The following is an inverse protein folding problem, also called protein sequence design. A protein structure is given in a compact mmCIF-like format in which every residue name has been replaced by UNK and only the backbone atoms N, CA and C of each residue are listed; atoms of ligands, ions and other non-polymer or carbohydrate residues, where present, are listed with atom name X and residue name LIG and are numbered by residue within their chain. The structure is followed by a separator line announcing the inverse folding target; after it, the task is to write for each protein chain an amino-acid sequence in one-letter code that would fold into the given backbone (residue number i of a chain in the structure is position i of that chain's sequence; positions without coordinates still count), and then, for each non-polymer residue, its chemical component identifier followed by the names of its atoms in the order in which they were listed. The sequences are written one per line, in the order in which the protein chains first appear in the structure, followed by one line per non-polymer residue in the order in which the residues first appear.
data_IF_560050306991
#
_entry.id   IF_560050306991
#
_cell.length_a   1.000
_cell.length_b   1.000
_cell.length_c   1.000
_cell.angle_alpha   90.00
_cell.angle_beta   90.00
_cell.angle_gamma   90.00
#
_symmetry.space_group_name_H-M   'P 1'
#
loop_
_entity.id
_entity.type
_entity.pdbx_description
1 polymer ?
#
# COMPACT_ATOMS: atom_id res chain seq x y z
N UNK A 1 -4.59 30.99 17.07
CA UNK A 1 -5.59 30.75 15.31
C UNK A 1 -6.39 29.08 16.12
N UNK A 2 -7.82 29.08 16.20
CA UNK A 2 -8.70 28.47 16.53
C UNK A 2 -8.98 27.46 15.17
N UNK A 3 -9.60 26.38 15.63
CA UNK A 3 -10.32 25.67 14.24
C UNK A 3 -11.48 24.96 14.82
N UNK A 4 -12.80 25.20 13.94
CA UNK A 4 -13.66 23.93 14.45
C UNK A 4 -14.30 23.57 12.84
N UNK A 5 -14.53 21.62 13.53
CA UNK A 5 -14.87 20.69 12.91
C UNK A 5 -16.28 20.73 13.59
N UNK A 6 -16.74 20.06 12.05
CA UNK A 6 -17.99 19.95 12.24
C UNK A 6 -17.80 18.58 11.18
N UNK A 7 -18.71 17.36 11.48
CA UNK A 7 -18.45 16.11 10.90
C UNK A 7 -20.05 16.26 10.55
N UNK A 8 -20.27 15.88 9.08
CA UNK A 8 -21.68 15.27 8.71
C UNK A 8 -22.26 14.23 8.89
N UNK A 9 -23.40 14.21 9.46
CA UNK A 9 -24.08 12.83 9.70
C UNK A 9 -25.52 12.66 9.14
N UNK A 10 -26.03 11.95 8.97
CA UNK A 10 -27.12 11.40 8.20
C UNK A 10 -27.83 10.15 9.53
N UNK A 11 -29.01 10.34 10.33
CA UNK A 11 -29.41 9.56 11.05
C UNK A 11 -28.49 9.74 11.90
N UNK A 12 -27.76 9.84 12.76
CA UNK A 12 -26.38 10.16 13.41
C UNK A 12 -25.32 8.84 12.92
N UNK A 13 -25.29 8.80 11.58
CA UNK A 13 -24.23 7.63 11.44
C UNK A 13 -23.46 8.80 10.23
N UNK A 14 -22.18 9.06 10.49
CA UNK A 14 -20.91 9.92 9.95
C UNK A 14 -20.94 9.74 8.67
N UNK A 15 -21.26 10.44 8.21
CA UNK A 15 -20.46 10.50 6.41
C UNK A 15 -19.11 10.51 6.46
N UNK A 16 -18.35 9.42 6.00
CA UNK A 16 -16.52 9.52 5.61
C UNK A 16 -16.14 10.65 4.80
N UNK A 17 -15.57 11.57 5.49
CA UNK A 17 -14.89 12.58 4.71
C UNK A 17 -15.69 13.74 4.33
N UNK A 18 -16.97 13.60 4.95
CA UNK A 18 -17.83 14.72 4.74
C UNK A 18 -17.51 15.48 6.01
N UNK A 19 -16.85 16.37 6.13
CA UNK A 19 -16.44 17.24 7.04
C UNK A 19 -16.61 18.83 6.71
N UNK A 20 -16.73 19.38 7.73
CA UNK A 20 -16.52 21.18 7.82
C UNK A 20 -15.23 21.81 8.39
N UNK A 21 -14.20 22.63 8.07
CA UNK A 21 -13.75 23.15 8.95
C UNK A 21 -13.59 24.97 9.28
N UNK A 22 -13.60 25.62 9.86
CA UNK A 22 -13.73 26.85 10.11
C UNK A 22 -12.69 27.11 10.45
N UNK A 23 -11.18 27.84 10.22
CA UNK A 23 -10.34 28.20 10.73
C UNK A 23 -10.56 29.72 11.47
N UNK A 24 -9.97 30.08 12.46
CA UNK A 24 -10.10 31.29 13.26
C UNK A 24 -9.26 32.37 13.65
N UNK A 25 -9.08 33.18 13.50
CA UNK A 25 -8.17 34.11 14.15
C UNK A 25 -8.79 34.87 15.25
N UNK A 26 -8.79 35.00 16.24
CA UNK A 26 -9.53 35.47 17.31
C UNK A 26 -11.48 34.92 17.27
N UNK A 27 -12.24 36.57 17.01
CA UNK A 27 -13.33 35.88 16.29
C UNK A 27 -13.32 36.41 14.73
N UNK A 28 -12.56 36.11 14.18
CA UNK A 28 -12.52 36.65 12.80
C UNK A 28 -12.43 34.95 11.57
N UNK A 29 -13.79 34.67 11.28
CA UNK A 29 -13.38 33.72 10.06
C UNK A 29 -12.40 33.98 8.86
N UNK A 30 -11.49 32.78 8.88
CA UNK A 30 -10.28 32.87 8.18
C UNK A 30 -10.79 32.42 6.60
N UNK A 31 -10.66 31.03 7.07
CA UNK A 31 -11.30 30.23 5.82
C UNK A 31 -12.12 29.24 6.30
N UNK A 32 -12.90 28.77 5.29
CA UNK A 32 -14.14 27.96 5.63
C UNK A 32 -13.26 26.71 4.32
N UNK A 33 -13.38 25.10 5.25
CA UNK A 33 -13.25 24.13 3.72
C UNK A 33 -14.45 23.23 4.14
N UNK A 34 -15.24 22.84 3.00
CA UNK A 34 -16.25 21.85 3.49
C UNK A 34 -16.05 20.81 2.02
N UNK A 35 -16.11 19.96 2.34
CA UNK A 35 -16.66 18.78 1.44
C UNK A 35 -17.94 17.86 2.35
N UNK A 36 -19.24 17.78 1.67
CA UNK A 36 -20.51 16.97 2.47
C UNK A 36 -21.36 16.78 0.97
N UNK A 37 -21.78 15.57 1.47
CA UNK A 37 -22.45 14.87 0.47
C UNK A 37 -23.97 14.97 0.66
N UNK A 38 -24.54 15.51 -0.47
CA UNK A 38 -25.76 15.26 -0.39
C UNK A 38 -26.80 14.07 -1.10
N UNK A 39 -28.07 15.05 -1.25
CA UNK A 39 -28.97 13.93 -1.39
C UNK A 39 -29.50 12.28 -0.95
N UNK A 40 -29.05 12.51 0.67
CA UNK A 40 -28.83 10.91 1.35
C UNK A 40 -30.25 10.98 1.64
N UNK A 41 -31.61 11.62 0.90
CA UNK A 41 -32.72 11.57 1.47
C UNK A 41 -33.97 10.00 0.87
N UNK A 42 -33.60 9.02 2.51
CA UNK A 42 -34.31 8.39 1.95
C UNK A 42 -33.23 7.14 1.76
N UNK A 43 -31.96 7.16 2.13
CA UNK A 43 -30.52 6.37 2.12
C UNK A 43 -31.40 5.01 2.92
N UNK A 44 -30.57 3.99 2.62
CA UNK A 44 -30.93 3.18 3.71
C UNK A 44 -29.32 2.84 4.38
N UNK A 45 -29.88 3.09 5.68
CA UNK A 45 -28.63 3.09 6.95
C UNK A 45 -29.01 1.91 8.00
N UNK A 46 -29.38 0.44 7.18
CA UNK A 46 -29.74 -0.80 8.39
C UNK A 46 -28.28 -1.48 7.05
N UNK A 47 -27.67 -1.91 8.31
CA UNK A 47 -26.34 -2.93 7.67
C UNK A 47 -26.95 -4.37 7.79
N UNK A 48 -26.66 -4.99 6.62
CA UNK A 48 -27.17 -6.02 6.40
C UNK A 48 -26.09 -7.23 6.79
N UNK A 49 -24.65 -7.19 6.88
CA UNK A 49 -23.55 -7.74 8.01
C UNK A 49 -23.69 -7.40 9.32
N UNK A 50 -23.35 -7.74 10.17
CA UNK A 50 -22.43 -7.46 11.44
C UNK A 50 -21.14 -6.75 11.51
N UNK A 51 -20.88 -5.65 12.65
CA UNK A 51 -19.19 -5.61 12.63
C UNK A 51 -18.33 -6.61 12.78
N UNK A 52 -19.21 -7.51 13.46
CA UNK A 52 -17.88 -9.09 12.87
C UNK A 52 -17.63 -9.71 12.35
N UNK A 53 -18.61 -9.44 11.10
CA UNK A 53 -18.24 -10.01 10.23
C UNK A 53 -17.63 -9.01 8.77
N UNK A 54 -17.67 -8.01 8.96
CA UNK A 54 -16.70 -7.33 8.59
C UNK A 54 -15.41 -7.09 9.15
N UNK A 55 -15.11 -6.88 10.63
CA UNK A 55 -13.98 -7.09 11.21
C UNK A 55 -13.01 -8.80 10.18
N UNK A 56 -13.77 -9.87 10.18
CA UNK A 56 -13.02 -10.67 9.44
C UNK A 56 -12.96 -10.78 8.38
N UNK A 57 -13.52 -9.62 6.83
CA UNK A 57 -13.21 -9.44 6.22
C UNK A 57 -12.28 -8.22 6.10
N UNK A 58 -12.06 -7.23 7.11
CA UNK A 58 -10.27 -6.69 7.32
C UNK A 58 -9.34 -7.05 7.79
N UNK A 59 -9.31 -8.69 8.26
CA UNK A 59 -8.87 -9.58 8.81
C UNK A 59 -8.01 -10.47 7.91
N UNK A 60 -8.65 -10.68 7.17
CA UNK A 60 -8.34 -11.40 5.55
C UNK A 60 -7.94 -10.94 4.68
N UNK A 61 -8.51 -9.10 4.84
CA UNK A 61 -7.32 -8.28 3.69
C UNK A 61 -5.76 -7.97 4.00
N UNK A 62 -5.72 -7.99 5.48
CA UNK A 62 -4.47 -7.73 6.13
C UNK A 62 -3.74 -8.96 6.16
N UNK A 63 -3.99 -10.21 6.47
CA UNK A 63 -3.43 -11.31 6.03
C UNK A 63 -2.77 -11.67 4.77
N UNK A 64 -4.21 -11.06 3.95
CA UNK A 64 -3.48 -11.54 2.08
C UNK A 64 -2.53 -11.08 1.82
N UNK A 65 -2.36 -9.19 1.94
CA UNK A 65 -1.57 -8.29 1.87
C UNK A 65 -0.38 -7.98 2.54
N UNK A 66 -0.44 -8.27 3.75
CA UNK A 66 0.73 -7.82 4.51
C UNK A 66 1.13 -9.29 5.78
N UNK A 67 0.35 -10.20 5.69
CA UNK A 67 0.99 -11.06 6.46
C UNK A 67 1.17 -11.40 7.93
N UNK A 68 0.86 -9.66 8.42
CA UNK A 68 0.81 -9.38 9.90
C UNK A 68 0.23 -10.30 10.81
N UNK A 69 1.14 -10.62 11.88
CA UNK A 69 -0.04 -11.93 12.91
C UNK A 69 -0.08 -10.92 13.91
N UNK A 70 0.45 -9.82 14.20
CA UNK A 70 0.07 -8.42 15.18
C UNK A 70 -0.44 -7.15 15.45
N UNK A 71 -1.40 -7.15 14.52
CA UNK A 71 -2.03 -6.23 14.29
C UNK A 71 -3.18 -5.84 15.36
N UNK A 72 -2.99 -4.16 15.63
CA UNK A 72 -4.46 -3.87 16.69
C UNK A 72 -5.72 -3.73 15.27
N UNK A 73 -6.81 -3.66 16.07
CA UNK A 73 -8.04 -3.46 14.75
C UNK A 73 -8.82 -2.66 15.91
N UNK A 74 -9.51 -1.18 15.25
CA UNK A 74 -10.30 -0.40 16.01
C UNK A 74 -11.58 -1.45 16.23
N UNK A 75 -12.54 -1.08 16.79
CA UNK A 75 -14.04 -1.64 17.27
C UNK A 75 -15.06 -1.15 15.56
N UNK A 76 -15.21 -1.76 14.79
CA UNK A 76 -15.69 -1.54 13.42
C UNK A 76 -16.91 0.16 13.75
N UNK A 77 -16.56 0.96 13.20
CA UNK A 77 -17.78 2.33 13.22
C UNK A 77 -18.80 2.21 11.95
N UNK A 78 -19.81 2.65 12.32
CA UNK A 78 -21.08 2.27 10.97
C UNK A 78 -20.59 3.70 10.20
N UNK A 79 -20.87 3.95 8.59
CA UNK A 79 -20.19 5.17 8.59
C UNK A 79 -21.33 4.83 6.94
N UNK A 80 -21.02 6.27 6.57
CA UNK A 80 -21.96 6.24 4.99
C UNK A 80 -20.49 6.79 4.53
N UNK A 81 -19.90 6.13 2.82
CA UNK A 81 -18.79 6.25 2.49
C UNK A 81 -19.33 6.61 1.11
N UNK A 82 -18.73 7.49 0.67
CA UNK A 82 -19.16 7.82 -0.80
C UNK A 82 -17.37 8.18 -1.33
N UNK A 83 -16.47 7.37 -2.29
CA UNK A 83 -15.46 7.47 -2.48
C UNK A 83 -15.38 8.72 -3.39
N UNK A 84 -15.97 9.59 -3.61
CA UNK A 84 -15.68 10.34 -4.37
C UNK A 84 -15.12 11.88 -3.38
N UNK A 85 -15.68 11.81 -1.99
CA UNK A 85 -15.50 12.64 -1.32
C UNK A 85 -13.79 12.36 -1.38
N UNK A 86 -12.83 11.76 -1.49
CA UNK A 86 -11.69 11.01 -1.61
C UNK A 86 -10.84 11.47 -2.85
N UNK A 87 -11.50 11.58 -3.66
CA UNK A 87 -11.12 11.04 -4.80
C UNK A 87 -11.46 12.35 -6.01
N UNK A 88 -12.10 12.71 -6.18
CA UNK A 88 -12.67 13.95 -6.90
C UNK A 88 -12.96 12.59 -8.37
N UNK A 89 -13.55 11.50 -8.33
CA UNK A 89 -14.51 10.52 -8.99
C UNK A 89 -15.87 10.44 -8.47
N UNK A 90 -16.51 10.10 -9.61
CA UNK A 90 -18.32 9.85 -9.33
C UNK A 90 -17.85 8.71 -8.89
N UNK A 91 -18.73 8.38 -7.38
CA UNK A 91 -18.29 7.31 -7.04
C UNK A 91 -20.13 6.90 -6.43
N UNK A 92 -20.45 5.77 -6.40
CA UNK A 92 -21.79 5.55 -5.67
C UNK A 92 -21.45 5.30 -4.22
N UNK A 93 -22.67 6.07 -3.48
CA UNK A 93 -22.62 6.26 -1.89
C UNK A 93 -23.17 4.85 -1.48
N UNK A 94 -22.50 4.37 -0.63
CA UNK A 94 -22.34 2.57 0.24
C UNK A 94 -22.93 3.02 1.93
N UNK A 95 -23.59 2.39 2.56
CA UNK A 95 -22.67 1.94 3.96
C UNK A 95 -21.61 0.75 4.25
N UNK A 96 -21.30 1.53 5.00
CA UNK A 96 -19.91 0.72 5.32
C UNK A 96 -19.42 0.81 7.06
N UNK A 97 -18.76 -0.39 6.86
CA UNK A 97 -17.70 -0.46 8.45
C UNK A 97 -16.75 0.19 7.98
N UNK A 98 -16.15 1.41 9.09
CA UNK A 98 -14.63 1.89 9.28
C UNK A 98 -13.91 0.99 10.07
N UNK A 99 -12.93 0.60 9.47
CA UNK A 99 -11.96 -0.22 10.69
C UNK A 99 -10.48 0.28 10.38
N UNK A 100 -10.14 0.96 11.10
CA UNK A 100 -8.74 1.39 11.61
C UNK A 100 -7.78 -0.11 11.66
N UNK A 101 -6.53 -0.05 10.92
CA UNK A 101 -5.66 -1.17 11.23
C UNK A 101 -4.15 -0.73 12.04
N UNK A 102 -3.35 -0.53 12.96
CA UNK A 102 -2.66 -0.09 13.52
C UNK A 102 -1.56 -1.31 14.19
N UNK A 103 -0.10 -0.89 13.54
CA UNK A 103 0.69 -1.29 14.23
C UNK A 103 2.13 -0.29 14.04
N UNK A 104 3.48 -0.69 14.47
CA UNK A 104 4.52 0.25 14.79
C UNK A 104 4.75 0.32 13.02
N UNK A 105 4.60 -0.19 12.38
CA UNK A 105 4.91 0.12 10.61
C UNK A 105 3.45 0.03 9.67
N UNK A 106 2.24 0.17 10.15
CA UNK A 106 1.08 0.16 9.76
C UNK A 106 -0.03 1.07 10.33
N UNK A 107 -0.13 1.46 9.37
CA UNK A 107 -1.46 2.27 9.85
C UNK A 107 -2.93 2.65 8.66
N UNK A 108 -3.72 1.33 8.47
CA UNK A 108 -4.37 1.46 7.45
C UNK A 108 -5.34 1.66 7.54
N UNK A 109 -6.36 2.30 6.67
CA UNK A 109 -8.05 3.03 6.86
C UNK A 109 -8.84 2.09 5.95
N UNK A 110 -9.51 1.19 6.31
CA UNK A 110 -10.17 0.07 5.74
C UNK A 110 -12.10 0.78 5.90
N UNK A 111 -12.37 0.52 4.62
CA UNK A 111 -13.85 0.45 4.59
C UNK A 111 -14.69 -0.62 4.15
N UNK A 112 -15.35 -1.73 4.81
CA UNK A 112 -16.36 -2.67 4.01
C UNK A 112 -17.77 -2.68 3.91
N UNK A 113 -18.12 -2.87 2.94
CA UNK A 113 -19.80 -2.81 2.31
C UNK A 113 -20.09 -3.47 3.17
N UNK A 114 -21.06 -2.42 4.41
CA UNK A 114 -21.87 -2.81 4.97
C UNK A 114 -23.33 -4.22 4.76
N UNK A 115 -23.66 -4.31 3.39
CA UNK A 115 -24.50 -4.92 2.55
C UNK A 115 -23.74 -6.18 2.32
N UNK A 116 -22.71 -6.35 1.66
CA UNK A 116 -21.96 -7.46 0.65
C UNK A 116 -20.63 -8.13 1.79
N UNK A 117 -20.11 -7.68 2.51
CA UNK A 117 -18.72 -7.90 3.10
C UNK A 117 -16.96 -7.49 2.24
N UNK A 118 -17.57 -6.90 1.05
CA UNK A 118 -16.44 -7.11 0.17
C UNK A 118 -15.43 -5.41 0.22
N UNK A 119 -14.83 -5.30 0.44
CA UNK A 119 -13.63 -3.93 0.77
C UNK A 119 -13.86 -3.11 -0.23
N UNK A 120 -14.62 -1.96 0.27
CA UNK A 120 -14.93 -0.74 -1.06
C UNK A 120 -13.68 0.10 -1.11
N UNK A 121 -12.73 0.33 0.19
CA UNK A 121 -11.54 0.79 0.16
C UNK A 121 -10.14 0.40 1.04
N UNK A 122 -9.06 0.74 0.92
CA UNK A 122 -8.00 0.76 1.94
C UNK A 122 -7.08 1.31 1.53
N UNK A 123 -6.24 2.06 2.11
CA UNK A 123 -5.14 2.79 2.33
C UNK A 123 -4.61 3.41 3.53
N UNK A 124 -2.96 3.78 3.38
CA UNK A 124 -2.24 3.55 4.21
C UNK A 124 -2.64 4.99 4.69
N UNK A 125 -2.13 5.25 6.40
CA UNK A 125 -2.19 6.71 6.72
C UNK A 125 -0.48 6.97 6.83
N UNK A 126 0.39 6.14 6.64
CA UNK A 126 1.76 6.58 6.91
C UNK A 126 2.13 7.79 5.77
N UNK A 127 2.49 8.46 6.18
CA UNK A 127 2.70 9.28 4.74
C UNK A 127 3.82 9.08 4.00
N UNK A 128 4.70 8.36 4.60
CA UNK A 128 6.05 7.84 4.00
C UNK A 128 6.64 6.40 4.87
N UNK A 129 5.74 5.68 4.82
CA UNK A 129 6.45 4.28 5.71
C UNK A 129 6.80 2.99 4.34
N UNK A 130 7.81 3.04 4.53
CA UNK A 130 8.91 1.75 4.21
C UNK A 130 7.75 0.30 4.17
N UNK A 131 7.43 0.02 3.27
CA UNK A 131 6.64 -1.54 3.89
C UNK A 131 6.99 -2.33 2.84
N UNK A 132 7.95 -3.16 3.65
CA UNK A 132 8.40 -4.57 2.55
C UNK A 132 7.82 -5.33 2.88
N UNK A 133 8.02 -6.43 1.77
CA UNK A 133 7.56 -7.70 2.06
C UNK A 133 8.70 -8.82 1.41
N UNK A 134 9.47 -9.55 2.02
CA UNK A 134 9.99 -10.49 1.31
C UNK A 134 9.59 -12.28 1.44
N UNK A 135 9.46 -12.82 0.67
CA UNK A 135 8.96 -14.25 0.29
C UNK A 135 10.20 -15.27 -0.15
N UNK A 136 9.65 -16.46 -0.05
CA UNK A 136 10.65 -17.53 -0.82
C UNK A 136 9.77 -18.12 -1.48
N UNK A 137 10.41 -18.48 -2.66
CA UNK A 137 9.84 -19.22 -3.35
C UNK A 137 10.32 -21.12 -3.40
N UNK A 138 10.83 -21.45 -2.31
CA UNK A 138 11.32 -22.84 -1.78
C UNK A 138 12.38 -23.20 -3.06
N UNK A 139 12.90 -22.62 -3.99
CA UNK A 139 13.53 -23.21 -4.85
C UNK A 139 12.28 -23.95 -6.02
N UNK A 140 10.84 -23.21 -6.02
CA UNK A 140 9.75 -22.58 -6.96
C UNK A 140 9.53 -22.22 -7.91
N UNK A 141 8.40 -22.32 -9.15
CA UNK A 141 8.12 -21.30 -9.45
C UNK A 141 6.83 -20.79 -9.02
N UNK A 142 6.46 -20.38 -7.93
CA UNK A 142 5.36 -19.77 -7.58
C UNK A 142 5.42 -18.38 -6.82
N UNK A 143 4.71 -17.74 -7.69
CA UNK A 143 5.25 -16.36 -7.02
C UNK A 143 3.85 -15.68 -6.36
N UNK A 144 4.03 -15.22 -5.32
CA UNK A 144 5.20 -14.24 -4.16
C UNK A 144 6.13 -15.59 -3.48
N UNK A 145 5.34 -16.46 -3.31
CA UNK A 145 5.97 -17.72 -2.62
C UNK A 145 5.23 -17.20 -0.93
N UNK A 146 5.67 -18.18 0.20
CA UNK A 146 6.14 -17.98 1.71
C UNK A 146 6.62 -16.73 1.96
N UNK A 147 5.78 -15.93 2.60
CA UNK A 147 6.05 -14.81 3.14
C UNK A 147 7.29 -14.74 4.10
N UNK A 148 8.46 -14.69 4.47
CA UNK A 148 9.68 -14.91 5.14
C UNK A 148 9.88 -13.73 6.33
N UNK A 149 9.73 -12.71 6.04
CA UNK A 149 10.10 -11.33 6.49
C UNK A 149 9.26 -10.12 5.53
N UNK A 150 8.19 -9.56 6.92
CA UNK A 150 7.82 -8.02 6.27
C UNK A 150 8.46 -7.16 7.21
N UNK A 151 8.07 -6.01 7.01
CA UNK A 151 8.56 -4.61 7.71
C UNK A 151 8.79 -4.68 9.32
N UNK A 152 9.21 -4.02 9.99
CA UNK A 152 10.01 -4.38 11.25
C UNK A 152 10.49 -5.88 11.55
N UNK A 153 10.38 -6.84 10.50
CA UNK A 153 11.04 -8.19 10.99
C UNK A 153 11.62 -8.23 11.24
N UNK A 154 12.25 -9.49 12.14
CA UNK A 154 13.53 -9.47 12.43
C UNK A 154 14.31 -10.66 11.19
N UNK A 155 15.77 -10.63 11.19
CA UNK A 155 16.02 -10.88 10.43
C UNK A 155 15.59 -12.85 10.41
N UNK A 156 15.59 -13.52 9.05
CA UNK A 156 15.60 -14.25 9.10
C UNK A 156 16.01 -15.79 9.45
N UNK A 157 17.72 -15.54 9.29
CA UNK A 157 18.75 -16.22 9.06
C UNK A 157 18.97 -16.92 7.57
N UNK A 158 18.19 -16.79 6.26
CA UNK A 158 18.05 -16.57 5.07
C UNK A 158 18.99 -15.67 4.41
N UNK A 159 20.36 -15.72 3.87
CA UNK A 159 21.50 -14.64 3.66
C UNK A 159 20.47 -13.87 2.21
N UNK A 160 19.58 -14.20 1.22
CA UNK A 160 19.12 -14.07 0.29
C UNK A 160 17.88 -12.95 0.49
N UNK A 161 16.74 -13.86 1.47
CA UNK A 161 15.41 -12.79 2.19
C UNK A 161 16.11 -11.78 3.23
N UNK A 162 17.13 -11.53 3.49
CA UNK A 162 17.77 -10.87 4.63
C UNK A 162 18.55 -9.44 3.64
N UNK A 163 18.88 -9.97 2.54
CA UNK A 163 19.76 -8.90 1.91
C UNK A 163 18.37 -8.31 0.92
N UNK A 164 17.54 -9.22 0.65
CA UNK A 164 16.78 -8.36 -0.15
C UNK A 164 15.61 -7.65 1.12
N UNK A 165 15.53 -7.43 2.03
CA UNK A 165 14.95 -6.87 3.22
C UNK A 165 15.74 -5.31 3.10
N UNK A 166 16.95 -5.74 3.55
CA UNK A 166 17.97 -4.56 3.92
C UNK A 166 17.99 -3.55 2.54
N UNK A 167 18.16 -4.19 1.31
CA UNK A 167 18.60 -3.46 0.04
C UNK A 167 17.51 -3.20 -0.45
N UNK A 168 16.58 -3.58 -0.69
CA UNK A 168 14.80 -2.83 -1.11
C UNK A 168 14.51 -1.61 0.26
N UNK A 169 15.14 -2.07 1.48
CA UNK A 169 15.00 -0.60 1.97
C UNK A 169 15.95 0.17 1.74
N UNK A 170 17.20 0.43 1.75
CA UNK A 170 18.15 1.19 1.23
C UNK A 170 17.85 1.68 0.31
N UNK A 171 17.40 1.49 -0.69
CA UNK A 171 17.43 1.91 -1.91
C UNK A 171 15.85 2.67 -2.10
N UNK A 172 14.58 2.41 -0.98
CA UNK A 172 13.37 3.38 -0.39
C UNK A 172 14.36 4.59 -0.28
N UNK A 173 15.05 4.33 1.06
CA UNK A 173 15.56 5.68 1.92
C UNK A 173 16.28 6.55 0.68
N UNK A 174 17.41 6.11 0.05
CA UNK A 174 17.54 6.72 -1.29
C UNK A 174 16.35 7.75 -2.18
N UNK A 175 15.72 7.01 -2.74
CA UNK A 175 14.32 7.71 -3.71
C UNK A 175 13.97 8.66 -2.54
N UNK A 176 13.66 8.15 -1.20
CA UNK A 176 13.01 9.41 -0.56
C UNK A 176 13.90 10.60 -0.37
N UNK A 177 14.80 9.97 0.39
CA UNK A 177 15.80 11.43 0.93
C UNK A 177 16.59 11.99 0.16
N UNK A 178 16.70 11.26 -1.01
CA UNK A 178 17.57 12.15 -2.55
C UNK A 178 16.63 12.91 -3.44
N UNK A 179 15.49 12.34 -3.52
CA UNK A 179 14.42 12.79 -4.53
C UNK A 179 12.92 12.95 -4.45
N UNK A 180 12.73 12.75 -2.55
CA UNK A 180 11.35 13.41 -2.50
C UNK A 180 10.68 12.29 -2.69
N UNK A 181 11.01 11.02 -3.42
CA UNK A 181 9.60 10.32 -4.12
C UNK A 181 9.61 8.93 -2.59
N UNK A 182 8.47 8.96 -2.49
CA UNK A 182 7.88 7.73 -1.54
C UNK A 182 7.61 6.70 -2.71
N UNK A 183 8.29 5.72 -2.70
CA UNK A 183 8.50 4.23 -3.08
C UNK A 183 8.62 4.59 -4.87
N UNK A 184 8.12 3.31 -5.28
CA UNK A 184 8.29 3.36 -6.62
C UNK A 184 7.33 3.92 -7.45
N UNK A 185 6.03 4.87 -7.09
CA UNK A 185 5.33 4.77 -7.52
C UNK A 185 4.63 6.70 -6.87
N UNK A 186 5.44 6.93 -5.86
CA UNK A 186 5.65 8.26 -5.53
C UNK A 186 4.17 8.52 -4.43
N UNK A 187 3.83 6.80 -3.92
CA UNK A 187 2.58 6.94 -3.30
C UNK A 187 2.69 5.38 -2.15
N UNK A 188 3.75 5.42 -1.83
CA UNK A 188 4.31 4.46 -0.91
C UNK A 188 3.39 3.21 -1.08
N UNK A 189 4.03 2.60 -2.19
CA UNK A 189 3.53 1.10 -2.49
C UNK A 189 4.65 0.55 -2.07
N UNK A 190 4.00 -0.95 -1.66
CA UNK A 190 4.51 -2.20 -0.89
C UNK A 190 5.86 -2.41 -1.82
N UNK A 191 6.71 -2.70 -1.40
CA UNK A 191 8.15 -3.04 -1.97
C UNK A 191 7.80 -5.04 -1.75
N UNK A 192 7.17 -5.13 -2.63
CA UNK A 192 7.33 -6.91 -2.48
C UNK A 192 8.86 -7.33 -3.17
N UNK A 193 9.64 -8.39 -2.68
CA UNK A 193 10.33 -9.06 -2.86
C UNK A 193 10.42 -10.94 -2.79
N UNK A 194 10.70 -11.48 -4.33
CA UNK A 194 11.03 -12.98 -3.78
C UNK A 194 11.81 -13.59 -3.87
N UNK A 195 13.07 -14.47 -2.98
CA UNK A 195 14.04 -14.82 -3.21
C UNK A 195 14.21 -16.70 -3.77
N UNK A 196 14.73 -17.21 -3.84
CA UNK A 196 15.05 -18.29 -4.58
C UNK A 196 14.41 -19.00 -5.67
N UNK A 197 14.00 -17.78 -6.16
CA UNK A 197 13.05 -18.53 -8.22
C UNK A 197 13.40 -19.32 -8.57
N UNK A 198 12.95 -20.33 -8.76
CA UNK A 198 13.66 -21.32 -9.77
C UNK A 198 12.39 -21.30 -11.11
N UNK A 199 12.47 -21.00 -11.84
CA UNK A 199 11.55 -21.25 -12.76
C UNK A 199 11.39 -22.52 -13.83
N UNK A 200 10.25 -23.29 -13.99
CA UNK A 200 9.83 -24.67 -14.44
C UNK A 200 10.85 -24.86 -16.09
N UNK A 201 11.13 -24.12 -16.60
CA UNK A 201 12.09 -23.84 -18.09
C UNK A 201 12.94 -23.50 -17.76
N UNK A 202 13.85 -23.03 -17.16
CA UNK A 202 15.17 -23.60 -16.98
C UNK A 202 15.75 -24.09 -16.28
N UNK A 203 17.32 -24.16 -16.06
CA UNK A 203 17.98 -24.75 -14.97
C UNK A 203 18.10 -24.27 -13.72
N UNK A 204 18.57 -24.49 -12.65
CA UNK A 204 18.36 -24.27 -11.39
C UNK A 204 19.77 -24.28 -10.55
N UNK A 205 20.44 -23.34 -9.79
CA UNK A 205 19.92 -22.26 -9.89
C UNK A 205 19.81 -21.41 -10.52
N UNK A 206 18.30 -20.35 -10.32
CA UNK A 206 18.34 -19.77 -12.11
C UNK A 206 19.36 -18.46 -11.53
N UNK A 207 19.78 -17.95 -12.77
CA UNK A 207 20.86 -17.22 -13.12
C UNK A 207 20.41 -15.57 -13.41
N UNK A 208 19.43 -15.39 -12.81
CA UNK A 208 19.23 -14.02 -13.03
C UNK A 208 18.00 -13.17 -11.98
N UNK A 209 17.96 -11.95 -11.93
CA UNK A 209 16.89 -11.44 -11.04
C UNK A 209 16.27 -10.16 -12.23
N UNK A 210 14.83 -10.38 -12.05
CA UNK A 210 14.22 -9.34 -12.80
C UNK A 210 12.77 -8.50 -11.77
N UNK A 211 12.31 -6.86 -11.85
CA UNK A 211 11.16 -6.60 -11.77
C UNK A 211 10.16 -7.17 -12.89
N UNK A 212 9.12 -8.01 -12.50
CA UNK A 212 8.05 -7.86 -13.14
C UNK A 212 6.44 -7.02 -13.32
N UNK A 213 6.49 -5.87 -13.35
CA UNK A 213 5.59 -5.43 -12.61
C UNK A 213 5.08 -5.12 -11.60
N UNK A 214 5.27 -6.26 -10.69
CA UNK A 214 4.35 -6.10 -9.04
C UNK A 214 5.69 -6.21 -8.09
N UNK A 215 6.47 -6.79 -8.60
CA UNK A 215 7.66 -7.87 -7.56
C UNK A 215 8.80 -8.07 -8.20
N UNK A 216 9.78 -7.86 -7.68
CA UNK A 216 11.19 -8.04 -7.15
C UNK A 216 11.10 -9.09 -7.24
N UNK A 217 11.67 -10.17 -8.48
CA UNK A 217 12.14 -12.02 -8.13
C UNK A 217 13.60 -11.87 -8.43
N UNK A 218 14.47 -12.78 -7.22
CA UNK A 218 15.32 -13.32 -7.44
C UNK A 218 15.57 -14.50 -7.80
N UNK A 219 16.88 -15.12 -8.59
CA UNK A 219 17.01 -16.51 -8.23
C UNK A 219 18.18 -16.26 -7.13
N UNK A 220 18.36 -17.78 -6.56
CA UNK A 220 19.32 -17.61 -5.40
C UNK A 220 20.51 -17.22 -5.51
N UNK A 221 21.13 -16.19 -4.55
CA UNK A 221 22.33 -15.39 -4.35
C UNK A 221 22.11 -14.34 -4.83
N UNK A 222 20.76 -14.05 -6.05
CA UNK A 222 20.82 -12.54 -6.81
C UNK A 222 20.71 -11.36 -6.30
N UNK A 223 19.94 -11.85 -4.57
CA UNK A 223 19.61 -10.43 -3.98
C UNK A 223 20.63 -9.97 -3.30
N UNK A 224 21.96 -10.84 -2.93
CA UNK A 224 23.00 -10.15 -1.97
C UNK A 224 24.04 -9.25 -3.00
N UNK A 225 23.59 -8.86 -3.70
CA UNK A 225 24.21 -7.11 -4.20
C UNK A 225 23.25 -6.22 -4.25
N UNK A 226 23.73 -5.26 -3.59
CA UNK A 226 23.07 -4.30 -3.44
C UNK A 226 22.60 -3.49 -4.92
N UNK A 227 23.29 -3.35 -5.93
CA UNK A 227 23.06 -2.71 -7.15
C UNK A 227 22.40 -3.54 -7.86
N UNK A 228 21.97 -4.94 -7.61
CA UNK A 228 20.75 -5.55 -8.32
C UNK A 228 19.39 -5.33 -7.73
N UNK A 229 19.04 -4.83 -6.37
CA UNK A 229 18.31 -5.39 -5.74
C UNK A 229 17.66 -3.33 -5.99
N UNK A 230 18.86 -2.47 -6.11
CA UNK A 230 18.29 -1.31 -6.61
C UNK A 230 18.19 -0.57 -8.32
N UNK A 231 19.12 -1.86 -8.66
CA UNK A 231 18.36 -2.15 -10.65
C UNK A 231 17.48 -2.84 -10.64
N UNK A 232 16.78 -3.35 -10.25
CA UNK A 232 15.08 -3.79 -10.20
C UNK A 232 14.05 -3.17 -9.51
N UNK A 233 14.27 -2.26 -8.47
CA UNK A 233 13.49 -1.41 -8.14
C UNK A 233 13.76 -0.20 -8.89
N UNK A 234 14.57 0.12 -9.65
CA UNK A 234 14.60 1.30 -10.59
C UNK A 234 13.91 1.01 -11.98
N UNK A 235 13.80 -0.02 -12.29
CA UNK A 235 12.69 -0.57 -13.31
C UNK A 235 11.40 -0.31 -12.87
N UNK A 236 10.88 -0.47 -11.73
CA UNK A 236 9.32 0.23 -11.51
C UNK A 236 9.55 1.10 -11.09
N UNK A 237 10.24 2.28 -10.45
CA UNK A 237 10.53 3.51 -10.87
C UNK A 237 10.45 4.12 -12.18
N UNK A 238 11.10 3.61 -13.25
CA UNK A 238 10.82 3.79 -14.79
C UNK A 238 9.79 3.61 -15.46
N UNK A 239 8.78 2.55 -15.06
CA UNK A 239 7.46 1.89 -14.99
C UNK A 239 6.73 3.12 -14.59
N UNK A 240 6.55 3.58 -13.52
CA UNK A 240 6.17 4.78 -13.36
C UNK A 240 6.37 5.93 -13.33
N UNK A 241 7.04 6.65 -14.06
CA UNK A 241 7.46 7.78 -14.50
C UNK A 241 7.34 7.62 -16.17
N UNK A 242 8.69 7.50 -16.80
CA UNK A 242 9.00 7.42 -18.17
C UNK A 242 8.10 6.91 -19.06
N UNK A 243 8.01 5.37 -18.48
CA UNK A 243 6.89 4.22 -19.19
C UNK A 243 8.09 3.99 -20.15
N UNK A 244 9.03 3.47 -19.98
CA UNK A 244 10.11 3.21 -21.28
C UNK A 244 10.28 2.08 -21.61
N UNK A 245 9.32 1.70 -22.71
CA UNK A 245 8.98 0.32 -23.54
C UNK A 245 10.30 -0.37 -23.51
N UNK A 246 10.94 -1.66 -23.15
CA UNK A 246 11.94 -2.67 -23.12
C UNK A 246 12.23 -2.66 -24.79
N UNK A 247 12.43 -2.07 -25.33
CA UNK A 247 12.61 -2.43 -27.12
C UNK A 247 13.61 -0.87 -27.27
N UNK A 248 14.78 -1.78 -28.16
CA UNK A 248 15.69 -0.57 -28.98
C UNK A 248 16.39 0.29 -27.89
N UNK A 249 16.43 1.33 -28.39
CA UNK A 249 17.09 2.55 -27.79
C UNK A 249 15.86 2.47 -26.61
N UNK A 250 14.80 3.26 -26.67
CA UNK A 250 13.93 3.02 -25.25
C UNK A 250 14.48 1.78 -23.81
N UNK A 251 14.47 0.61 -24.96
CA UNK A 251 14.80 -0.29 -23.56
C UNK A 251 16.85 -0.07 -23.43
N UNK A 252 17.55 0.05 -24.74
CA UNK A 252 18.74 0.62 -23.32
C UNK A 252 18.76 1.49 -22.25
N UNK A 253 17.87 2.48 -22.79
CA UNK A 253 17.81 3.80 -21.38
C UNK A 253 17.24 3.14 -20.49
N UNK A 254 16.00 2.06 -20.50
CA UNK A 254 15.76 1.76 -19.06
C UNK A 254 16.66 1.13 -18.54
N UNK A 255 17.16 0.10 -18.97
CA UNK A 255 18.92 -0.77 -18.30
C UNK A 255 18.93 0.30 -17.78
N UNK A 256 19.59 1.66 -18.72
CA UNK A 256 21.28 2.33 -18.40
C UNK A 256 20.91 3.01 -17.03
N UNK A 257 18.95 3.49 -16.86
CA UNK A 257 18.57 4.53 -15.64
C UNK A 257 18.47 3.10 -14.38
N UNK A 258 18.55 2.12 -14.26
CA UNK A 258 18.67 0.97 -13.71
C UNK A 258 19.90 0.79 -13.38
N UNK A 259 20.95 0.75 -14.28
CA UNK A 259 22.31 0.82 -13.65
C UNK A 259 22.60 1.84 -12.75
N UNK A 260 22.54 3.14 -13.79
CA UNK A 260 22.79 4.50 -12.58
C UNK A 260 22.29 5.10 -11.32
N UNK A 261 20.90 4.39 -10.66
CA UNK A 261 20.44 4.49 -9.65
C UNK A 261 20.83 3.55 -9.01
N UNK A 262 21.66 1.84 -9.32
CA UNK A 262 22.24 0.75 -8.51
C UNK A 262 23.09 1.05 -7.64
N UNK A 263 24.04 2.18 -8.63
CA UNK A 263 25.48 2.24 -8.10
C UNK A 263 25.70 3.64 -7.30
#
# INVERSE_FOLDING_TARGET
MSRVRLQQQYEGIPVSAGELSVNLRGNEIVSVLADTLPALDGFDTTPAITAAEALTSAQALIDKYYAVIDADYSTPSLVIFNRGLLTDMQAPTRLAWFIEVTRIDMREFIWINAQEGGVLLNFSQLTDAKSRLVHDANSGSTLPGTLVRSEGGSPTGDQDADAAYDFSGDTYDYFLNQHGRDSYNDAGAVLRSTVDFCPSIFDCPYVNAFWNGTQMVYGAGFSRADDVDAHELTHAVTEYTADLLYFMQSGALNESFSDIFGE
#
